data_IF_077010945356
#
_entry.id   IF_077010945356
#
_cell.length_a   1.000
_cell.length_b   1.000
_cell.length_c   1.000
_cell.angle_alpha   90.00
_cell.angle_beta   90.00
_cell.angle_gamma   90.00
#
_symmetry.space_group_name_H-M   'P 1'
#
loop_
_entity.id
_entity.type
_entity.pdbx_description
1 polymer ?
#
# COMPACT_ATOMS: atom_id res chain seq x y z
N UNK A 1 -14.32 -3.41 2.84
CA UNK A 1 -14.02 -4.60 3.77
C UNK A 1 -13.72 -5.31 3.14
N UNK A 2 -12.80 -6.62 3.31
CA UNK A 2 -12.46 -7.49 2.81
C UNK A 2 -11.99 -8.84 3.53
N UNK A 3 -12.03 -9.79 3.72
CA UNK A 3 -11.20 -11.05 4.70
C UNK A 3 -10.55 -11.56 3.53
N UNK A 4 -9.14 -11.65 4.41
CA UNK A 4 -8.19 -12.70 3.95
C UNK A 4 -8.23 -13.81 4.14
N UNK A 5 -8.70 -15.03 4.62
CA UNK A 5 -8.31 -16.24 5.07
C UNK A 5 -6.92 -17.43 4.95
N UNK A 6 -7.03 -17.61 5.64
CA UNK A 6 -5.89 -18.02 5.68
C UNK A 6 -5.87 -20.08 6.13
N UNK A 7 -5.00 -20.87 5.63
CA UNK A 7 -5.45 -22.68 5.85
C UNK A 7 -6.02 -22.97 7.30
N UNK A 8 -5.26 -22.14 8.37
CA UNK A 8 -5.28 -22.34 9.67
C UNK A 8 -6.38 -21.82 10.00
N UNK A 9 -7.39 -21.91 9.31
CA UNK A 9 -8.68 -20.60 10.09
C UNK A 9 -8.64 -19.38 10.38
N UNK A 10 -7.40 -18.68 10.46
CA UNK A 10 -7.37 -16.88 10.44
C UNK A 10 -7.41 -16.63 9.55
N UNK A 11 -7.77 -15.14 9.94
CA UNK A 11 -8.11 -14.24 8.87
C UNK A 11 -7.64 -12.70 9.25
N UNK A 12 -7.41 -12.47 8.18
CA UNK A 12 -6.63 -10.40 8.16
C UNK A 12 -8.18 -10.01 7.51
N UNK A 13 -8.26 -8.60 8.17
CA UNK A 13 -9.70 -7.84 7.59
C UNK A 13 -8.65 -6.62 6.78
N UNK A 14 -9.06 -6.35 6.17
CA UNK A 14 -8.42 -5.55 4.65
C UNK A 14 -9.64 -4.19 4.66
N UNK A 15 -9.45 -3.18 4.77
CA UNK A 15 -10.33 -2.33 4.62
C UNK A 15 -9.32 -1.17 3.50
N UNK A 16 -10.41 -0.94 2.48
CA UNK A 16 -10.02 -0.47 1.18
C UNK A 16 -9.92 1.20 1.81
N UNK A 17 -9.31 2.14 1.03
CA UNK A 17 -9.13 3.46 1.78
C UNK A 17 -8.76 4.41 0.36
N UNK A 18 -9.92 4.77 -0.16
CA UNK A 18 -9.62 5.28 -1.37
C UNK A 18 -9.46 6.65 -1.26
N UNK A 19 -9.06 7.15 -2.28
CA UNK A 19 -9.23 8.67 -2.59
C UNK A 19 -7.90 9.72 -2.02
N UNK A 20 -6.92 8.87 -0.94
CA UNK A 20 -5.61 9.37 -0.16
C UNK A 20 -5.20 10.29 -0.98
N UNK A 21 -5.02 10.09 -2.43
CA UNK A 21 -4.18 10.72 -3.44
C UNK A 21 -4.68 12.34 -3.40
N UNK A 22 -6.07 12.45 -3.90
CA UNK A 22 -6.27 13.90 -4.48
C UNK A 22 -6.83 14.39 -3.02
N UNK A 23 -6.18 15.37 -2.40
CA UNK A 23 -6.37 16.58 -1.25
C UNK A 23 -6.94 16.21 -0.32
N UNK A 24 -7.27 14.52 0.58
CA UNK A 24 -7.94 13.98 1.23
C UNK A 24 -7.64 14.42 2.86
N UNK A 25 -6.61 15.35 3.02
CA UNK A 25 -6.52 16.29 4.25
C UNK A 25 -7.75 17.18 4.51
N UNK A 26 -7.91 17.78 2.76
CA UNK A 26 -9.01 19.24 2.91
C UNK A 26 -10.46 18.96 3.25
N UNK A 27 -10.56 17.38 3.57
CA UNK A 27 -11.51 16.80 4.26
C UNK A 27 -12.51 16.63 2.96
N UNK A 28 -12.13 16.69 1.81
CA UNK A 28 -13.08 16.28 0.49
C UNK A 28 -13.47 14.56 0.44
N UNK A 29 -14.40 14.53 0.92
CA UNK A 29 -14.99 12.94 0.19
C UNK A 29 -14.48 11.88 1.65
N UNK A 30 -13.56 12.72 3.04
CA UNK A 30 -13.21 11.79 4.06
C UNK A 30 -14.45 11.74 5.57
N UNK A 31 -15.33 11.17 5.88
CA UNK A 31 -15.54 11.04 6.40
C UNK A 31 -14.67 10.97 7.90
N UNK A 32 -15.14 10.84 9.09
CA UNK A 32 -14.56 10.76 10.17
C UNK A 32 -13.83 9.45 10.31
N UNK A 33 -15.05 8.10 9.80
CA UNK A 33 -15.06 6.86 9.67
C UNK A 33 -13.62 6.41 9.05
N UNK A 34 -13.48 7.08 7.77
CA UNK A 34 -12.25 6.41 6.88
C UNK A 34 -10.85 6.97 7.79
N UNK A 35 -11.08 8.03 8.21
CA UNK A 35 -9.93 8.38 9.33
C UNK A 35 -9.47 7.37 10.45
N UNK A 36 -11.29 7.39 11.17
CA UNK A 36 -10.77 6.22 12.44
C UNK A 36 -9.85 4.45 11.49
N UNK A 37 -10.55 3.98 10.52
CA UNK A 37 -10.31 2.87 10.33
C UNK A 37 -8.67 2.67 9.79
N UNK A 38 -7.84 3.86 9.29
CA UNK A 38 -6.75 3.79 9.45
C UNK A 38 -6.26 3.90 10.68
N UNK A 39 -6.44 4.93 11.80
CA UNK A 39 -5.55 4.73 13.04
C UNK A 39 -5.83 3.40 13.55
N UNK A 40 -6.85 2.92 13.07
CA UNK A 40 -6.78 1.40 13.74
C UNK A 40 -6.21 0.21 12.91
N UNK A 41 -5.68 1.02 12.09
CA UNK A 41 -5.03 -0.48 11.26
C UNK A 41 -3.61 -0.79 12.12
N UNK A 42 -3.34 -1.98 11.99
CA UNK A 42 -1.58 -2.81 12.31
C UNK A 42 -0.85 -2.75 11.56
N UNK A 43 -1.44 -2.28 10.09
CA UNK A 43 -0.51 -3.06 9.07
C UNK A 43 -0.80 -1.90 8.03
N UNK A 44 0.04 -1.19 7.31
CA UNK A 44 -0.59 -0.80 5.93
C UNK A 44 0.20 -1.26 4.70
N UNK A 45 -0.81 -1.07 3.45
CA UNK A 45 -0.16 -1.43 2.11
C UNK A 45 -0.52 -0.55 1.42
N UNK A 46 0.40 0.05 0.58
CA UNK A 46 0.64 1.31 -0.19
C UNK A 46 1.01 0.75 -1.89
N UNK A 47 -0.48 1.03 -1.98
CA UNK A 47 -0.75 0.11 -4.04
C UNK A 47 -0.35 1.36 -4.57
N UNK A 48 0.78 1.25 -5.15
CA UNK A 48 0.86 2.25 -6.27
C UNK A 48 0.67 2.03 -7.47
N UNK A 49 0.18 2.66 -8.42
CA UNK A 49 -0.25 2.86 -9.65
C UNK A 49 1.68 2.85 -10.37
N UNK A 50 2.55 1.44 -11.08
CA UNK A 50 3.62 1.90 -11.34
C UNK A 50 3.96 2.02 -13.14
N UNK A 51 2.41 1.93 -13.38
CA UNK A 51 2.47 2.16 -15.00
C UNK A 51 2.09 3.85 -15.39
N UNK A 52 2.18 4.19 -14.41
CA UNK A 52 1.80 6.27 -14.16
C UNK A 52 0.93 6.46 -15.22
N UNK A 53 -0.57 5.84 -14.60
CA UNK A 53 -1.37 5.80 -15.65
C UNK A 53 -1.87 7.26 -15.86
N UNK A 54 -2.50 8.34 -16.49
CA UNK A 54 -2.58 9.61 -16.87
C UNK A 54 -1.54 10.47 -16.28
N UNK A 55 -0.02 9.94 -17.01
CA UNK A 55 0.94 11.41 -16.65
C UNK A 55 1.36 10.93 -15.17
N UNK A 56 0.82 10.31 -14.37
CA UNK A 56 1.39 10.51 -12.55
C UNK A 56 2.51 9.46 -12.57
N UNK A 57 3.62 10.30 -11.71
CA UNK A 57 4.20 9.69 -11.05
C UNK A 57 4.63 9.06 -10.11
N UNK A 58 4.77 7.65 -9.97
CA UNK A 58 4.84 6.51 -9.00
C UNK A 58 5.34 7.01 -7.36
N UNK A 59 6.31 7.66 -7.80
CA UNK A 59 7.56 8.20 -6.57
C UNK A 59 6.28 9.49 -6.02
N UNK A 60 5.96 10.44 -6.70
CA UNK A 60 5.05 11.30 -6.71
C UNK A 60 4.12 10.70 -5.86
N UNK A 61 3.18 9.79 -6.05
CA UNK A 61 2.17 9.35 -5.36
C UNK A 61 1.98 9.05 -4.49
N UNK A 62 3.38 8.21 -4.18
CA UNK A 62 4.55 7.39 -2.86
C UNK A 62 4.42 8.41 -1.76
N UNK A 63 5.31 9.67 -2.11
CA UNK A 63 5.80 10.86 -1.31
C UNK A 63 4.25 11.50 -1.03
N UNK A 64 3.34 11.49 -1.89
CA UNK A 64 2.20 12.83 -1.54
C UNK A 64 0.90 11.26 -0.30
N UNK A 65 1.10 10.29 -0.34
CA UNK A 65 0.30 9.15 0.34
C UNK A 65 1.14 9.04 1.65
N UNK A 66 2.62 9.29 1.81
CA UNK A 66 2.91 9.57 3.24
C UNK A 66 2.90 10.65 3.53
N UNK A 67 2.91 11.82 2.94
CA UNK A 67 2.61 13.22 2.84
C UNK A 67 1.12 12.76 3.91
N UNK A 68 -0.02 12.58 3.25
CA UNK A 68 -1.05 12.62 3.83
C UNK A 68 -1.26 12.06 5.33
N UNK A 69 -0.84 11.15 5.07
CA UNK A 69 -0.96 10.53 6.50
C UNK A 69 0.05 10.64 7.02
N UNK A 70 1.31 11.46 7.26
CA UNK A 70 1.46 12.01 8.35
C UNK A 70 0.57 13.68 9.13
N UNK A 71 0.47 14.49 8.23
CA UNK A 71 -0.44 15.44 8.29
C UNK A 71 -1.98 15.09 9.18
N UNK A 72 -2.63 13.68 8.91
CA UNK A 72 -3.19 13.78 9.87
C UNK A 72 -3.05 12.56 11.03
N UNK A 73 -1.90 11.64 11.16
CA UNK A 73 -1.43 11.54 12.37
C UNK A 73 -0.20 11.17 12.13
N UNK A 74 0.57 11.84 13.17
CA UNK A 74 2.57 11.03 12.59
C UNK A 74 2.91 10.13 13.18
N UNK A 75 2.01 9.12 13.58
CA UNK A 75 1.89 7.61 14.07
C UNK A 75 2.16 6.59 13.31
N UNK A 76 1.32 7.31 12.32
CA UNK A 76 1.19 6.64 10.87
C UNK A 76 2.60 6.15 9.93
N UNK A 77 3.22 7.42 10.04
CA UNK A 77 4.10 7.58 8.94
C UNK A 77 5.42 6.01 9.96
N UNK A 78 5.00 5.75 11.22
CA UNK A 78 6.25 4.47 12.02
C UNK A 78 5.30 2.90 11.89
N UNK A 79 4.35 2.96 11.07
CA UNK A 79 3.37 1.87 11.12
C UNK A 79 4.12 1.31 10.38
N UNK A 80 4.01 -0.21 10.91
CA UNK A 80 4.37 -1.36 9.93
C UNK A 80 3.64 -1.56 8.50
N UNK A 81 4.49 -1.57 7.45
CA UNK A 81 4.10 -1.61 6.21
C UNK A 81 4.75 -2.21 5.32
N UNK A 82 4.05 -2.06 4.30
CA UNK A 82 4.95 -2.78 2.35
C UNK A 82 4.41 -1.65 1.55
N UNK A 83 5.41 -1.85 0.46
CA UNK A 83 4.54 -1.20 -1.17
C UNK A 83 4.30 -2.16 -1.80
N UNK A 84 3.30 -1.97 -2.69
CA UNK A 84 3.07 -3.08 -3.56
C UNK A 84 2.58 -1.89 -4.88
N UNK A 85 3.87 -2.38 -6.26
CA UNK A 85 3.96 -2.47 -7.20
C UNK A 85 2.77 -2.83 -8.27
N UNK A 86 1.88 -2.39 -8.30
CA UNK A 86 0.42 -2.71 -9.39
C UNK A 86 0.91 -2.24 -10.75
N UNK A 87 0.01 -3.05 -11.62
CA UNK A 87 0.03 -3.07 -12.82
C UNK A 87 1.45 -2.99 -13.93
N UNK A 88 1.92 -4.23 -13.06
CA UNK A 88 3.35 -4.98 -13.77
C UNK A 88 2.70 -5.76 -15.22
N UNK A 89 1.94 -5.75 -16.03
CA UNK A 89 1.53 -5.91 -17.12
C UNK A 89 1.93 -5.20 -17.80
N UNK A 90 1.82 -4.09 -17.64
CA UNK A 90 1.62 -3.01 -18.61
C UNK A 90 3.69 -2.78 -18.84
N UNK A 91 3.97 -2.38 -20.11
CA UNK A 91 5.15 -2.45 -20.72
C UNK A 91 5.92 -1.21 -20.03
N UNK A 92 5.47 0.30 -19.74
CA UNK A 92 6.09 0.96 -19.25
C UNK A 92 6.62 0.88 -17.48
N UNK A 93 5.65 -0.35 -16.84
CA UNK A 93 6.01 -0.79 -14.95
C UNK A 93 7.46 -0.71 -14.74
N UNK A 94 8.23 -2.05 -15.61
CA UNK A 94 9.20 -2.12 -14.95
C UNK A 94 10.41 -1.43 -15.06
N UNK A 95 10.49 -0.14 -15.59
CA UNK A 95 11.16 0.97 -15.47
C UNK A 95 11.53 1.75 -14.41
N UNK A 96 9.80 1.79 -14.70
CA UNK A 96 9.37 2.81 -13.48
C UNK A 96 9.71 2.24 -12.08
N UNK A 97 9.40 0.75 -12.20
CA UNK A 97 9.96 0.58 -10.62
C UNK A 97 11.52 0.25 -10.37
N UNK A 98 12.29 0.12 -11.20
CA UNK A 98 13.44 0.59 -11.22
C UNK A 98 13.78 1.90 -10.53
N UNK A 99 13.46 2.55 -11.04
CA UNK A 99 13.62 4.28 -10.76
C UNK A 99 12.55 4.53 -9.07
N UNK A 100 11.69 4.09 -8.88
CA UNK A 100 11.09 4.24 -7.76
C UNK A 100 11.84 3.38 -6.38
N UNK A 101 12.45 2.11 -6.91
CA UNK A 101 13.03 1.09 -6.07
C UNK A 101 14.11 2.49 -5.17
N UNK A 102 15.08 2.80 -6.14
CA UNK A 102 16.17 3.76 -6.06
C UNK A 102 16.11 4.85 -5.11
N UNK A 103 14.62 5.31 -6.06
CA UNK A 103 14.06 7.01 -5.31
C UNK A 103 13.52 6.84 -3.25
N UNK A 104 13.03 5.45 -3.15
CA UNK A 104 12.21 5.52 -1.89
C UNK A 104 13.59 4.67 -0.83
N UNK A 105 13.86 3.45 -1.40
CA UNK A 105 14.60 2.31 -0.53
C UNK A 105 13.86 1.53 0.14
N UNK A 106 12.42 1.44 -0.91
CA UNK A 106 11.09 0.63 0.29
C UNK A 106 11.53 -0.89 -0.41
N UNK A 107 10.65 -1.88 0.48
CA UNK A 107 10.90 -3.59 -0.04
C UNK A 107 9.32 -3.16 -0.59
N UNK A 108 9.22 -3.77 -2.07
CA UNK A 108 8.35 -3.42 -2.79
C UNK A 108 8.08 -4.94 -3.43
N UNK A 109 6.50 -5.25 -2.98
CA UNK A 109 5.94 -6.63 -4.20
C UNK A 109 5.18 -5.77 -5.17
N UNK A 110 6.44 -6.24 -6.34
CA UNK A 110 5.56 -6.28 -7.63
C UNK A 110 4.61 -7.27 -7.91
N UNK A 111 3.30 -6.62 -8.65
CA UNK A 111 1.88 -7.44 -8.55
C UNK A 111 1.42 -7.01 -10.29
N UNK A 112 0.24 -7.75 -10.86
CA UNK A 112 -0.82 -7.14 -11.47
C UNK A 112 -1.76 -7.61 -11.02
N UNK A 113 -2.80 -7.08 -10.02
CA UNK A 113 -4.06 -7.36 -9.89
C UNK A 113 -5.10 -8.20 -11.40
N UNK A 114 -5.06 -7.18 -12.58
CA UNK A 114 -5.73 -7.83 -13.43
C UNK A 114 -5.37 -9.23 -13.88
N UNK A 115 -3.99 -9.59 -13.78
CA UNK A 115 -3.71 -10.66 -14.28
C UNK A 115 -3.34 -12.18 -13.44
N UNK A 116 -3.12 -11.41 -12.21
CA UNK A 116 -3.00 -12.55 -11.09
C UNK A 116 -1.42 -12.20 -10.61
N UNK A 117 -0.42 -11.51 -11.38
CA UNK A 117 1.03 -12.07 -11.17
C UNK A 117 1.01 -11.14 -9.78
N UNK A 118 2.20 -12.51 -9.44
CA UNK A 118 2.42 -11.55 -7.79
C UNK A 118 1.64 -10.98 -6.78
N UNK A 119 0.95 -11.82 -7.32
CA UNK A 119 -0.59 -11.93 -6.00
C UNK A 119 -0.29 -12.92 -4.60
N UNK A 120 0.27 -14.52 -5.42
CA UNK A 120 0.47 -15.61 -4.05
C UNK A 120 1.80 -15.04 -3.23
N UNK A 121 2.46 -14.27 -3.75
CA UNK A 121 3.58 -13.33 -3.10
C UNK A 121 3.13 -12.33 -2.41
N UNK A 122 2.34 -11.13 -2.68
CA UNK A 122 2.03 -10.61 -1.47
C UNK A 122 0.82 -11.35 -0.37
N UNK A 123 0.70 -12.00 -0.80
CA UNK A 123 -0.20 -13.26 0.52
C UNK A 123 0.38 -14.04 1.21
N UNK A 124 1.85 -14.64 0.75
CA UNK A 124 2.65 -14.93 1.84
C UNK A 124 3.11 -13.74 3.05
N UNK A 125 3.43 -12.90 2.11
CA UNK A 125 4.26 -11.58 3.02
C UNK A 125 3.10 -11.62 4.06
N UNK A 126 1.69 -11.29 3.34
CA UNK A 126 0.16 -10.73 4.45
C UNK A 126 0.47 -11.93 5.86
N UNK A 127 1.03 -13.03 5.43
CA UNK A 127 0.34 -14.18 6.13
C UNK A 127 1.72 -13.99 7.20
N UNK A 128 2.88 -13.71 6.84
CA UNK A 128 4.08 -13.97 7.43
C UNK A 128 4.43 -12.57 8.38
N UNK A 129 3.76 -11.32 8.12
CA UNK A 129 3.45 -10.43 9.46
C UNK A 129 2.60 -10.63 10.19
N UNK A 130 1.40 -11.29 9.75
CA UNK A 130 0.16 -11.76 10.55
C UNK A 130 0.84 -12.85 11.47
N UNK A 131 1.38 -14.21 11.09
CA UNK A 131 1.71 -14.64 12.37
C UNK A 131 3.37 -14.30 13.00
N UNK A 132 3.79 -13.18 12.61
CA UNK A 132 4.82 -12.51 13.46
C UNK A 132 6.62 -13.00 12.61
N UNK A 133 6.53 -13.89 11.21
CA UNK A 133 7.91 -14.01 10.91
C UNK A 133 8.16 -13.03 10.60
N UNK A 134 7.93 -12.04 10.11
CA UNK A 134 8.77 -10.79 9.79
C UNK A 134 8.00 -9.26 10.30
N UNK A 135 9.06 -8.70 10.13
CA UNK A 135 8.99 -7.33 10.59
C UNK A 135 9.06 -6.21 9.46
N UNK A 136 8.17 -5.40 9.89
CA UNK A 136 8.12 -4.42 8.46
C UNK A 136 7.78 -3.04 8.75
N UNK A 137 8.69 -2.74 9.87
CA UNK A 137 8.87 -1.23 10.33
C UNK A 137 9.31 0.08 9.70
N UNK A 138 8.55 1.16 9.49
CA UNK A 138 9.64 2.28 8.41
C UNK A 138 11.22 2.57 9.26
N UNK A 139 12.20 2.82 8.81
CA UNK A 139 13.35 3.31 9.77
C UNK A 139 13.38 4.49 9.77
#
# INVERSE_FOLDING_TARGET
IGTLKFDDYTALRIADIPGLIDGAHAGVGLGHDFLRHIERSSFLIFVIDMAGTDGREPVDDYRNLRKELRLHDENLDHRAHVVVANKMDRPEAAEKLAAFARATGESIIPISAETGLGVPELRQTLDDWHRGRRTFLAE
#
